data_IF_025832760887
#
_entry.id   IF_025832760887
#
_cell.length_a   1.000
_cell.length_b   1.000
_cell.length_c   1.000
_cell.angle_alpha   90.00
_cell.angle_beta   90.00
_cell.angle_gamma   90.00
#
_symmetry.space_group_name_H-M   'P 1'
#
loop_
_entity.id
_entity.type
_entity.pdbx_description
1 polymer ?
#
# COMPACT_ATOMS: atom_id res chain seq x y z
N UNK A 1 -9.23 -19.87 -17.31
CA UNK A 1 -9.07 -19.08 -18.32
C UNK A 1 -8.32 -17.72 -17.71
N UNK A 2 -7.60 -17.74 -17.44
CA UNK A 2 -6.17 -16.73 -17.07
C UNK A 2 -5.08 -17.07 -18.05
N UNK A 3 -5.02 -16.45 -19.45
CA UNK A 3 -3.66 -16.80 -19.75
C UNK A 3 -2.95 -15.57 -20.96
N UNK A 4 -3.41 -14.34 -20.16
CA UNK A 4 -3.12 -12.60 -20.37
C UNK A 4 -2.28 -12.08 -19.95
N UNK A 5 -1.45 -12.28 -18.98
CA UNK A 5 -0.46 -11.78 -18.41
C UNK A 5 1.16 -12.20 -18.58
N UNK A 6 1.17 -13.16 -19.50
CA UNK A 6 2.93 -13.94 -19.54
C UNK A 6 3.09 -13.62 -21.11
N UNK A 7 2.02 -13.39 -22.16
CA UNK A 7 2.82 -13.29 -23.41
C UNK A 7 3.09 -12.11 -23.58
N UNK A 8 3.01 -11.08 -23.23
CA UNK A 8 4.03 -9.87 -23.34
C UNK A 8 5.15 -9.62 -22.44
N UNK A 9 5.43 -10.32 -22.18
CA UNK A 9 6.94 -9.99 -20.76
C UNK A 9 7.91 -10.96 -21.12
N UNK A 10 8.13 -11.36 -22.45
CA UNK A 10 9.18 -11.74 -22.74
C UNK A 10 10.61 -11.18 -22.51
N UNK A 11 11.35 -11.91 -22.08
CA UNK A 11 13.17 -10.89 -21.51
C UNK A 11 12.72 -10.07 -20.17
N UNK A 12 11.78 -9.70 -19.66
CA UNK A 12 11.29 -9.17 -18.62
C UNK A 12 11.76 -9.78 -17.33
N UNK A 13 12.55 -9.26 -15.89
CA UNK A 13 12.69 -10.20 -14.59
C UNK A 13 11.54 -9.50 -14.02
N UNK A 14 10.56 -9.55 -13.54
CA UNK A 14 9.97 -10.06 -12.83
C UNK A 14 10.09 -10.04 -11.34
N UNK A 15 9.71 -8.96 -10.11
CA UNK A 15 9.99 -9.44 -9.10
C UNK A 15 8.45 -9.63 -8.32
N UNK A 16 8.24 -10.75 -7.72
CA UNK A 16 7.29 -10.88 -7.69
C UNK A 16 7.13 -10.69 -6.01
N UNK A 17 6.16 -9.66 -5.61
CA UNK A 17 6.50 -9.25 -3.97
C UNK A 17 5.34 -10.53 -3.14
N UNK A 18 6.46 -10.32 -1.81
CA UNK A 18 6.07 -11.51 -0.78
C UNK A 18 4.79 -11.00 -0.42
N UNK A 19 3.89 -12.13 -0.02
CA UNK A 19 2.70 -11.60 0.73
C UNK A 19 2.49 -10.71 1.49
N UNK A 20 3.51 -10.76 2.68
CA UNK A 20 3.79 -9.77 3.60
C UNK A 20 4.12 -8.12 2.88
N UNK A 21 4.58 -7.94 1.80
CA UNK A 21 4.50 -6.71 0.96
C UNK A 21 3.67 -6.27 0.76
N UNK A 22 2.73 -7.02 -0.17
CA UNK A 22 1.57 -6.81 -0.72
C UNK A 22 0.36 -6.65 0.54
N UNK A 23 0.22 -7.73 1.65
CA UNK A 23 0.03 -6.57 2.41
C UNK A 23 -0.04 -5.39 3.22
N UNK A 24 1.00 -4.78 3.20
CA UNK A 24 1.42 -3.85 3.78
C UNK A 24 1.56 -2.72 2.83
N UNK A 25 1.18 -3.18 1.85
CA UNK A 25 1.10 -1.27 0.41
C UNK A 25 -0.51 -2.11 0.50
N UNK A 26 -1.36 -2.98 0.77
CA UNK A 26 -2.90 -2.68 0.61
C UNK A 26 -3.08 -2.00 2.03
N UNK A 27 -2.63 -1.91 3.09
CA UNK A 27 -2.91 -1.69 4.53
C UNK A 27 -2.68 0.45 4.13
N UNK A 28 -1.48 0.37 3.65
CA UNK A 28 -0.99 1.65 3.23
C UNK A 28 -2.14 2.45 2.14
N UNK A 29 -2.21 1.42 1.38
CA UNK A 29 -3.48 2.29 0.41
C UNK A 29 -4.58 2.63 0.43
N UNK A 30 -5.22 2.27 1.63
CA UNK A 30 -6.65 1.98 2.73
C UNK A 30 -6.46 3.04 3.82
N UNK A 31 -5.36 3.19 4.40
CA UNK A 31 -4.83 4.08 5.25
C UNK A 31 -5.06 6.05 4.34
N UNK A 32 -4.15 5.39 3.05
CA UNK A 32 -4.39 6.78 2.41
C UNK A 32 -5.50 7.42 1.61
N UNK A 33 -6.62 6.48 1.40
CA UNK A 33 -8.06 6.20 0.78
C UNK A 33 -8.89 6.92 2.14
N UNK A 34 -8.69 6.78 3.23
CA UNK A 34 -9.21 7.19 4.34
C UNK A 34 -8.64 8.83 4.71
N UNK A 35 -7.61 9.16 4.27
CA UNK A 35 -7.10 10.22 4.69
C UNK A 35 -7.74 11.57 4.73
N UNK A 36 -8.11 12.60 5.07
CA UNK A 36 -8.88 13.33 4.80
C UNK A 36 -8.17 14.71 4.86
N UNK A 37 -7.19 14.94 4.67
CA UNK A 37 -6.10 16.23 5.00
C UNK A 37 -5.31 16.33 6.46
N UNK A 38 -6.50 16.17 7.72
CA UNK A 38 -5.98 16.81 9.02
C UNK A 38 -6.11 15.23 9.83
N UNK A 39 -6.86 14.23 9.47
CA UNK A 39 -7.03 13.19 10.56
C UNK A 39 -5.90 12.84 10.89
N UNK A 40 -5.14 12.64 10.79
CA UNK A 40 -4.02 11.81 11.24
C UNK A 40 -3.96 11.56 12.30
N UNK A 41 -4.60 12.17 14.00
CA UNK A 41 -5.04 11.37 15.10
C UNK A 41 -5.56 10.22 14.97
N UNK A 42 -7.01 10.21 14.13
CA UNK A 42 -8.21 9.12 13.96
C UNK A 42 -7.90 8.23 13.20
N UNK A 43 -7.08 8.55 12.38
CA UNK A 43 -6.07 6.79 11.61
C UNK A 43 -5.17 6.69 12.80
N UNK A 44 -4.46 7.64 13.03
CA UNK A 44 -3.11 6.39 14.42
C UNK A 44 -4.00 5.70 15.29
N UNK A 45 -5.21 6.07 16.13
CA UNK A 45 -6.39 5.21 16.58
C UNK A 45 -7.03 4.01 16.17
N UNK A 46 -7.48 4.36 14.85
CA UNK A 46 -8.08 3.25 14.32
C UNK A 46 -6.98 2.17 14.05
N UNK A 47 -5.56 2.64 12.65
CA UNK A 47 -4.92 1.39 12.41
C UNK A 47 -3.84 1.46 13.81
N UNK A 48 -4.05 1.92 14.94
CA UNK A 48 -3.26 1.29 16.49
C UNK A 48 -1.66 1.37 15.79
N UNK A 49 -1.18 2.50 15.03
CA UNK A 49 0.02 3.06 14.75
C UNK A 49 0.19 4.69 15.05
N UNK A 50 1.50 4.80 15.18
CA UNK A 50 1.63 6.01 15.90
C UNK A 50 1.79 7.11 14.55
N UNK A 51 1.27 8.40 15.14
CA UNK A 51 0.82 9.89 13.72
C UNK A 51 2.71 9.93 12.93
N UNK A 52 3.62 9.80 13.55
CA UNK A 52 4.44 9.38 12.27
C UNK A 52 4.41 8.66 11.39
N UNK A 53 4.11 7.49 11.41
CA UNK A 53 4.05 6.15 10.54
C UNK A 53 2.53 6.53 9.86
N UNK A 54 1.81 7.18 10.02
CA UNK A 54 0.45 7.46 9.33
C UNK A 54 0.87 8.84 8.45
N UNK A 55 1.88 9.85 9.09
CA UNK A 55 2.05 11.07 7.98
C UNK A 55 3.33 10.39 6.98
N UNK A 56 3.99 9.42 7.63
CA UNK A 56 5.22 9.09 6.75
C UNK A 56 4.10 7.89 5.47
N UNK A 57 3.28 7.16 5.77
CA UNK A 57 2.27 7.04 5.00
C UNK A 57 1.52 8.08 3.64
N UNK A 58 0.77 8.60 4.45
CA UNK A 58 0.39 9.45 3.68
C UNK A 58 0.84 10.55 2.79
N UNK A 59 2.21 11.10 3.41
CA UNK A 59 3.19 12.09 2.15
C UNK A 59 3.93 11.00 1.31
N UNK A 60 4.16 9.53 1.47
CA UNK A 60 4.92 8.78 0.57
C UNK A 60 4.50 9.00 -1.00
N UNK A 61 4.82 9.75 -1.92
CA UNK A 61 4.57 9.69 -3.45
C UNK A 61 4.95 8.47 -4.12
#
# INVERSE_FOLDING_TARGET
MQRGLFEELGGIRITIPTIKELELEERNRRIRNQFTGHNHNELALRWGMSVRQIRRIVNQR
#
